data_IF_052613419575
#
_entry.id   IF_052613419575
#
_cell.length_a   1.000
_cell.length_b   1.000
_cell.length_c   1.000
_cell.angle_alpha   90.00
_cell.angle_beta   90.00
_cell.angle_gamma   90.00
#
_symmetry.space_group_name_H-M   'P 1'
#
loop_
_entity.id
_entity.type
_entity.pdbx_description
1 polymer ?
#
# COMPACT_ATOMS: atom_id res chain seq x y z
N UNK A 1 14.98 5.87 -15.82
CA UNK A 1 15.45 4.87 -14.63
C UNK A 1 14.22 3.93 -14.60
N UNK A 2 14.52 2.76 -14.47
CA UNK A 2 13.81 1.69 -14.33
C UNK A 2 13.17 1.79 -13.23
N UNK A 3 11.93 1.55 -13.09
CA UNK A 3 11.03 1.47 -11.76
C UNK A 3 11.47 0.59 -10.94
N UNK A 4 12.08 0.66 -9.36
CA UNK A 4 13.44 -0.24 -8.49
C UNK A 4 12.33 -1.37 -8.36
N UNK A 5 12.48 -2.53 -8.99
CA UNK A 5 11.53 -4.14 -8.66
C UNK A 5 11.56 -4.28 -7.17
N UNK A 6 13.53 -3.49 -6.56
CA UNK A 6 12.84 -4.25 -4.90
C UNK A 6 12.26 -3.06 -4.01
N UNK A 7 12.37 -1.50 -4.51
CA UNK A 7 10.73 -0.76 -3.67
C UNK A 7 9.71 -0.82 -3.70
N UNK A 8 9.30 -1.64 -5.01
CA UNK A 8 7.79 -2.30 -4.71
C UNK A 8 7.63 -3.27 -4.36
N UNK A 9 8.41 -4.07 -4.60
CA UNK A 9 8.48 -5.28 -3.49
C UNK A 9 8.32 -5.49 -2.11
N UNK A 10 9.22 -4.21 -1.54
CA UNK A 10 9.41 -3.58 -0.02
C UNK A 10 8.19 -3.16 0.36
N UNK A 11 7.81 -2.45 -0.61
CA UNK A 11 5.57 -1.68 -0.05
C UNK A 11 4.64 -2.80 -0.46
N UNK A 12 4.98 -3.66 -1.00
CA UNK A 12 3.60 -5.06 -1.15
C UNK A 12 4.31 -5.89 0.25
N UNK A 13 5.25 -5.90 0.64
CA UNK A 13 5.72 -6.50 2.07
C UNK A 13 5.13 -6.09 3.33
N UNK A 14 5.14 -4.53 3.05
CA UNK A 14 4.62 -3.19 4.50
C UNK A 14 2.98 -3.79 4.19
N UNK A 15 2.61 -3.80 3.11
CA UNK A 15 0.54 -3.74 2.62
C UNK A 15 0.70 -5.08 3.70
N UNK A 16 1.31 -6.33 3.38
CA UNK A 16 0.99 -7.36 4.15
C UNK A 16 1.19 -7.27 5.69
N UNK A 17 1.79 -6.51 6.21
CA UNK A 17 2.04 -6.57 7.62
C UNK A 17 1.31 -5.57 7.82
N UNK A 18 0.59 -4.18 7.23
CA UNK A 18 -0.79 -3.69 7.45
C UNK A 18 -1.69 -4.81 7.65
N UNK A 19 -2.26 -5.48 6.70
CA UNK A 19 -3.19 -6.26 6.31
C UNK A 19 -3.16 -7.33 7.56
N UNK A 20 -2.18 -7.91 8.52
CA UNK A 20 -1.76 -8.46 9.43
C UNK A 20 -1.81 -7.83 10.94
N UNK A 21 -1.86 -6.59 10.66
CA UNK A 21 -1.88 -6.33 12.36
C UNK A 21 -3.26 -5.60 12.24
N UNK A 22 -4.23 -5.64 11.28
CA UNK A 22 -5.38 -5.53 11.79
C UNK A 22 -6.81 -6.80 11.20
N UNK A 23 -6.54 -7.40 12.48
CA UNK A 23 -7.40 -8.43 12.39
C UNK A 23 -8.59 -8.95 11.88
N UNK A 24 -9.70 -7.92 11.55
CA UNK A 24 -11.07 -7.51 11.05
C UNK A 24 -10.80 -7.30 9.53
N UNK A 25 -9.62 -6.56 9.21
CA UNK A 25 -9.29 -6.61 7.39
C UNK A 25 -9.27 -7.92 6.95
N UNK A 26 -8.89 -8.90 7.84
CA UNK A 26 -8.86 -10.47 6.61
C UNK A 26 -10.33 -10.74 6.51
N UNK A 27 -11.43 -10.48 7.38
CA UNK A 27 -12.67 -10.76 7.58
C UNK A 27 -13.39 -9.81 6.22
N UNK A 28 -12.90 -8.98 5.54
CA UNK A 28 -13.43 -7.67 4.83
C UNK A 28 -12.78 -7.91 3.16
N UNK A 29 -11.10 -8.26 3.10
CA UNK A 29 -10.59 -8.13 2.37
C UNK A 29 -9.61 -9.23 2.09
N UNK A 30 -9.41 -10.36 1.13
CA UNK A 30 -7.99 -10.51 1.13
C UNK A 30 -6.83 -9.85 1.05
N UNK A 31 -5.83 -10.65 1.90
CA UNK A 31 -4.61 -10.12 1.65
C UNK A 31 -4.21 -9.11 -0.01
N UNK A 32 -4.09 -10.30 -0.61
CA UNK A 32 -3.86 -9.81 -2.35
C UNK A 32 -4.89 -8.88 -2.71
N UNK A 33 -6.11 -8.99 -2.35
CA UNK A 33 -6.85 -7.65 -2.55
C UNK A 33 -6.68 -6.19 -2.05
N UNK A 34 -5.94 -6.30 -0.84
CA UNK A 34 -5.30 -5.16 -0.11
C UNK A 34 -4.54 -4.40 -0.75
N UNK A 35 -3.36 -5.11 -1.43
CA UNK A 35 -2.33 -4.93 -2.05
C UNK A 35 -2.56 -4.06 -3.47
N UNK A 36 -3.78 -5.33 -4.25
CA UNK A 36 -4.25 -4.18 -5.26
C UNK A 36 -5.15 -2.71 -5.60
N UNK A 37 -5.89 -2.47 -4.22
CA UNK A 37 -6.07 -0.76 -3.60
C UNK A 37 -5.17 -0.43 -3.57
N UNK A 38 -3.54 -0.30 -3.34
CA UNK A 38 -2.68 0.32 -3.50
C UNK A 38 -1.35 0.01 -4.65
N UNK A 39 -2.33 0.21 -5.78
CA UNK A 39 -0.81 -0.09 -7.13
C UNK A 39 -0.02 1.15 -6.72
N UNK A 40 0.95 0.64 -6.67
CA UNK A 40 2.39 1.79 -7.33
C UNK A 40 2.28 2.34 -8.70
N UNK A 41 2.33 3.43 -8.73
CA UNK A 41 1.98 4.29 -9.94
C UNK A 41 3.35 5.27 -9.79
N UNK A 42 3.87 5.55 -11.28
CA UNK A 42 5.13 6.33 -11.37
C UNK A 42 4.56 7.83 -12.52
N UNK A 43 5.00 8.69 -12.03
CA UNK A 43 5.04 9.69 -13.07
C UNK A 43 6.14 10.36 -12.91
N UNK A 44 6.90 10.60 -13.96
CA UNK A 44 8.13 11.26 -13.95
C UNK A 44 9.38 10.46 -13.28
N UNK A 45 9.72 9.20 -13.49
CA UNK A 45 10.61 8.16 -12.57
C UNK A 45 10.11 8.56 -11.43
N UNK A 46 9.45 8.63 -10.53
CA UNK A 46 8.85 9.36 -9.18
C UNK A 46 7.51 8.31 -8.66
N UNK A 47 7.63 7.53 -8.19
CA UNK A 47 6.55 7.00 -7.41
C UNK A 47 5.89 8.19 -6.79
N UNK A 48 4.19 7.99 -7.05
CA UNK A 48 3.54 8.62 -6.44
C UNK A 48 3.07 8.69 -5.22
N UNK A 49 2.34 9.33 -4.38
CA UNK A 49 1.77 8.67 -3.75
C UNK A 49 0.35 8.01 -3.86
N UNK A 50 -0.01 6.80 -3.21
CA UNK A 50 -1.48 6.53 -3.13
C UNK A 50 -2.46 7.08 -2.68
N UNK A 51 -3.77 6.93 -3.67
CA UNK A 51 -4.93 7.25 -3.05
C UNK A 51 -5.91 7.00 -2.22
N UNK A 52 -6.66 6.96 -1.16
CA UNK A 52 -7.66 6.43 -0.14
C UNK A 52 -8.77 5.62 -1.61
N UNK A 53 -8.30 4.17 -1.42
CA UNK A 53 -9.79 3.33 -3.01
C UNK A 53 -10.70 3.59 -2.27
N UNK A 54 -11.27 3.69 -3.54
CA UNK A 54 -13.09 4.20 -3.87
C UNK A 54 -13.62 3.49 -3.55
N UNK A 55 -14.79 3.21 -2.29
CA UNK A 55 -15.67 2.28 -1.96
C UNK A 55 -15.07 0.59 -1.34
N UNK A 56 -14.05 1.41 -0.33
CA UNK A 56 -13.98 0.70 0.84
C UNK A 56 -13.74 1.89 1.61
N UNK A 57 -14.35 1.35 3.28
CA UNK A 57 -13.98 1.90 4.41
C UNK A 57 -12.99 1.64 5.23
N UNK A 58 -11.81 2.02 4.65
CA UNK A 58 -10.90 2.20 4.94
C UNK A 58 -10.53 3.62 6.36
N UNK A 59 -10.43 2.64 7.37
CA UNK A 59 -10.34 3.61 8.50
C UNK A 59 -8.91 4.51 8.38
N UNK A 60 -9.14 5.87 9.23
CA UNK A 60 -7.83 6.73 8.51
C UNK A 60 -6.24 6.65 8.82
N UNK A 61 -6.45 5.12 9.96
CA UNK A 61 -5.17 5.24 10.30
C UNK A 61 -4.42 3.95 9.98
N UNK A 62 -5.34 3.00 8.87
CA UNK A 62 -5.05 1.95 8.25
C UNK A 62 -4.46 3.03 6.85
N UNK A 63 -5.22 3.83 6.12
CA UNK A 63 -4.79 4.85 5.22
C UNK A 63 -3.33 5.34 6.34
N UNK A 64 -3.08 5.92 7.00
CA UNK A 64 -2.38 7.03 7.40
C UNK A 64 -0.91 5.66 7.41
N UNK A 65 -1.08 4.41 7.85
CA UNK A 65 -0.27 3.44 8.00
C UNK A 65 0.29 3.32 6.39
N UNK A 66 -0.23 3.06 5.34
CA UNK A 66 -0.36 2.84 4.01
C UNK A 66 0.72 4.12 3.63
N UNK A 67 0.59 5.10 3.51
CA UNK A 67 1.18 5.95 3.22
C UNK A 67 2.86 6.62 3.69
N UNK A 68 2.75 6.28 5.45
CA UNK A 68 3.89 6.08 5.94
C UNK A 68 4.40 5.14 5.19
N UNK A 69 4.03 3.46 4.99
CA UNK A 69 4.84 2.38 4.56
C UNK A 69 5.72 2.88 2.73
N UNK A 70 4.66 3.75 2.00
CA UNK A 70 4.95 4.34 1.07
C UNK A 70 6.12 4.84 1.46
N UNK A 71 6.61 5.52 1.60
CA UNK A 71 7.18 6.93 2.27
C UNK A 71 8.35 6.10 2.49
N UNK A 72 8.44 5.18 3.70
CA UNK A 72 9.52 4.59 3.80
C UNK A 72 10.38 3.55 2.79
N UNK A 73 9.38 3.00 2.11
CA UNK A 73 9.68 2.62 0.80
C UNK A 73 10.64 3.01 -0.63
N UNK A 74 10.06 4.25 -0.77
CA UNK A 74 10.56 4.52 -1.47
C UNK A 74 11.21 6.51 -1.33
N UNK A 75 11.29 7.04 -0.11
CA UNK A 75 12.45 7.66 -0.13
C UNK A 75 14.17 7.24 -0.33
#
# INVERSE_FOLDING_TARGET
>A
MSPDPLRKRLFEMRLIDIHNQYAWLEDEITQKDFIKLFPVVYKKDKAILPDKPIGYDLDRNIFLAVLVAFRQSFN
#
